data_IF_255651353169
#
_entry.id   IF_255651353169
#
_cell.length_a   1.000
_cell.length_b   1.000
_cell.length_c   1.000
_cell.angle_alpha   90.00
_cell.angle_beta   90.00
_cell.angle_gamma   90.00
#
_symmetry.space_group_name_H-M   'P 1'
#
loop_
_entity.id
_entity.type
_entity.pdbx_description
1 polymer ?
#
# COMPACT_ATOMS: atom_id res chain seq x y z
N UNK A 1 -10.50 -3.29 -17.25
CA UNK A 1 -9.90 -1.89 -17.42
C UNK A 1 -8.49 -1.80 -17.18
N UNK A 2 -7.44 -2.02 -17.79
CA UNK A 2 -6.13 -1.62 -17.12
C UNK A 2 -5.64 -0.37 -16.90
N UNK A 3 -4.84 -0.05 -16.63
CA UNK A 3 -4.01 0.92 -16.92
C UNK A 3 -3.84 1.27 -18.42
N UNK A 4 -3.91 3.20 -18.75
CA UNK A 4 -4.09 3.69 -20.34
C UNK A 4 -3.52 4.78 -19.88
N UNK A 5 -3.41 5.27 -20.95
CA UNK A 5 -3.26 6.96 -21.15
C UNK A 5 -4.04 7.93 -21.46
N UNK A 6 -4.43 8.56 -21.30
CA UNK A 6 -5.41 9.94 -21.26
C UNK A 6 -4.82 11.23 -21.97
N UNK A 7 -5.59 11.46 -22.92
CA UNK A 7 -5.32 13.04 -23.47
C UNK A 7 -6.33 13.99 -23.11
N UNK A 8 -5.63 14.91 -22.51
CA UNK A 8 -6.60 16.04 -21.94
C UNK A 8 -6.42 17.10 -22.77
N UNK A 9 -7.58 18.01 -22.99
CA UNK A 9 -7.24 18.91 -23.74
C UNK A 9 -8.35 20.30 -22.74
N UNK A 10 -7.81 21.46 -23.25
CA UNK A 10 -8.10 22.58 -22.05
C UNK A 10 -7.80 22.21 -20.64
N UNK A 11 -7.32 21.07 -20.00
CA UNK A 11 -6.90 21.09 -18.55
C UNK A 11 -6.34 22.39 -18.13
N UNK A 12 -7.17 22.87 -16.92
CA UNK A 12 -6.23 24.00 -15.97
C UNK A 12 -5.53 23.27 -14.86
N UNK A 13 -4.96 23.94 -14.02
CA UNK A 13 -4.17 23.56 -12.88
C UNK A 13 -5.30 23.65 -11.87
N UNK A 14 -5.99 22.86 -11.34
CA UNK A 14 -7.10 23.24 -9.98
C UNK A 14 -6.59 24.28 -9.04
N UNK A 15 -7.57 25.49 -9.13
CA UNK A 15 -7.14 26.65 -8.16
C UNK A 15 -8.20 25.92 -7.00
N UNK A 16 -7.71 25.84 -5.79
CA UNK A 16 -8.31 26.18 -4.54
C UNK A 16 -7.93 24.82 -3.29
N UNK A 17 -8.80 24.44 -2.80
CA UNK A 17 -8.37 23.58 -1.67
C UNK A 17 -8.17 22.28 -2.17
N UNK A 18 -7.36 21.31 -1.52
CA UNK A 18 -7.06 20.11 -2.78
C UNK A 18 -7.63 19.32 -2.38
N UNK A 19 -8.52 18.88 -3.44
CA UNK A 19 -9.62 17.12 -3.15
C UNK A 19 -8.53 15.90 -2.86
N UNK A 20 -7.60 16.04 -3.25
CA UNK A 20 -6.37 14.55 -3.38
C UNK A 20 -5.39 14.91 -2.36
N UNK A 21 -4.69 13.90 -2.08
CA UNK A 21 -3.51 13.84 -1.90
C UNK A 21 -2.16 13.63 -2.84
N UNK A 22 -2.52 13.86 -3.90
CA UNK A 22 -1.85 13.77 -4.96
C UNK A 22 -0.48 15.21 -5.17
N UNK A 23 0.10 15.25 -6.31
CA UNK A 23 1.06 16.11 -6.13
C UNK A 23 0.22 17.31 -7.23
N UNK A 24 -0.45 16.84 -8.06
CA UNK A 24 -1.16 17.74 -9.11
C UNK A 24 -2.53 17.25 -9.22
N UNK A 25 -3.57 18.58 -9.13
CA UNK A 25 -5.29 18.50 -9.47
C UNK A 25 -4.92 19.13 -10.85
N UNK A 26 -6.09 18.61 -11.49
CA UNK A 26 -6.31 19.16 -12.51
C UNK A 26 -7.76 19.19 -13.05
N UNK A 27 -8.16 20.43 -13.65
CA UNK A 27 -9.91 20.38 -13.58
C UNK A 27 -9.94 20.57 -15.21
N UNK A 28 -10.67 20.05 -15.73
CA UNK A 28 -11.31 19.67 -17.50
C UNK A 28 -13.04 20.67 -17.19
N UNK A 29 -13.70 21.16 -17.98
CA UNK A 29 -14.66 22.40 -18.30
C UNK A 29 -15.72 21.13 -18.40
N UNK A 30 -15.33 20.17 -19.35
CA UNK A 30 -16.03 19.11 -20.12
C UNK A 30 -15.71 18.09 -20.02
N UNK A 31 -16.54 16.81 -19.94
CA UNK A 31 -16.14 14.78 -19.57
C UNK A 31 -15.40 14.77 -21.43
N UNK A 32 -15.86 15.15 -22.53
CA UNK A 32 -15.59 15.29 -23.58
C UNK A 32 -13.99 15.38 -23.76
N UNK A 33 -13.14 16.94 -23.20
CA UNK A 33 -11.93 17.00 -23.01
C UNK A 33 -10.95 15.59 -22.24
N UNK A 34 -11.61 14.60 -21.76
CA UNK A 34 -10.83 13.40 -21.29
C UNK A 34 -11.17 12.36 -22.09
N UNK A 35 -10.12 12.20 -23.02
CA UNK A 35 -10.41 10.40 -24.18
C UNK A 35 -9.16 9.67 -23.60
N UNK A 36 -9.35 8.63 -24.05
CA UNK A 36 -8.49 7.77 -24.86
C UNK A 36 -7.22 8.27 -26.04
N UNK A 37 -6.41 7.60 -26.27
CA UNK A 37 -5.83 8.07 -27.10
C UNK A 37 -6.41 7.43 -28.58
N UNK A 38 -6.80 7.89 -29.37
CA UNK A 38 -7.36 6.94 -30.57
C UNK A 38 -6.01 5.88 -31.25
N UNK A 39 -6.63 4.53 -31.55
CA UNK A 39 -5.63 3.70 -31.92
C UNK A 39 -4.92 3.81 -33.21
N UNK A 40 -5.13 5.02 -34.20
CA UNK A 40 -4.49 5.48 -35.39
C UNK A 40 -3.93 6.90 -34.76
N UNK A 41 -3.71 7.39 -33.40
CA UNK A 41 -2.94 8.23 -33.85
C UNK A 41 -1.21 7.95 -33.28
N UNK A 42 -0.60 8.94 -33.79
CA UNK A 42 1.03 8.59 -34.14
C UNK A 42 1.43 9.16 -32.92
N UNK A 43 1.56 9.95 -32.18
CA UNK A 43 1.44 10.57 -30.88
C UNK A 43 0.73 9.47 -29.74
N UNK A 44 0.27 8.62 -29.63
CA UNK A 44 0.25 7.69 -28.75
C UNK A 44 1.21 6.97 -27.73
N UNK A 45 1.30 6.89 -26.98
CA UNK A 45 2.17 6.44 -26.39
C UNK A 45 2.04 4.84 -26.41
N UNK A 46 2.85 4.24 -27.15
CA UNK A 46 2.46 2.52 -26.96
C UNK A 46 3.13 1.64 -26.33
N UNK A 47 3.10 1.73 -25.15
CA UNK A 47 3.53 0.96 -23.69
C UNK A 47 2.19 1.55 -22.65
N UNK A 48 2.14 0.30 -22.36
CA UNK A 48 0.80 0.79 -20.77
C UNK A 48 1.96 1.43 -19.94
N UNK A 49 0.90 2.96 -19.09
CA UNK A 49 1.47 2.62 -18.15
C UNK A 49 2.17 2.11 -16.65
N UNK A 50 3.39 2.84 -16.61
CA UNK A 50 4.29 1.59 -15.50
C UNK A 50 3.75 2.21 -14.32
N UNK A 51 3.59 0.62 -13.26
CA UNK A 51 3.10 0.81 -12.20
C UNK A 51 3.97 0.89 -10.72
N UNK A 52 3.47 1.92 -9.98
CA UNK A 52 4.44 1.70 -8.28
C UNK A 52 3.32 0.46 -7.66
N UNK A 53 4.34 -0.31 -7.36
CA UNK A 53 3.44 -1.40 -6.66
C UNK A 53 3.91 -1.75 -5.09
N UNK A 54 3.24 -1.44 -3.87
CA UNK A 54 3.83 -1.48 -2.68
C UNK A 54 3.05 -2.66 -1.68
N UNK A 55 4.12 -3.84 -1.40
CA UNK A 55 3.55 -5.23 -0.74
C UNK A 55 3.82 -4.48 0.89
N UNK A 56 2.83 -5.11 1.38
CA UNK A 56 2.16 -3.73 2.96
C UNK A 56 2.25 -5.47 3.45
N UNK A 57 2.93 -5.36 4.80
CA UNK A 57 2.84 -6.76 5.65
C UNK A 57 2.66 -5.81 7.16
N UNK A 58 1.37 -6.11 8.33
CA UNK A 58 1.69 -5.83 9.08
C UNK A 58 1.71 -6.95 10.58
N UNK A 59 2.49 -6.76 11.54
CA UNK A 59 2.59 -7.25 12.78
C UNK A 59 1.89 -6.62 13.78
N UNK A 60 0.79 -7.28 14.14
CA UNK A 60 0.36 -6.96 15.39
C UNK A 60 0.01 -8.07 16.72
N UNK A 61 -0.14 -7.64 17.94
CA UNK A 61 -0.22 -8.48 19.03
C UNK A 61 -1.59 -8.25 19.86
N UNK A 62 -2.32 -8.77 20.60
CA UNK A 62 -3.22 -8.89 21.47
C UNK A 62 -2.85 -8.21 22.42
N UNK A 63 -3.63 -7.05 22.82
CA UNK A 63 -3.34 -6.60 24.24
C UNK A 63 -4.58 -7.18 25.18
N UNK A 64 -4.54 -7.95 26.09
CA UNK A 64 -5.31 -8.48 26.79
C UNK A 64 -5.89 -7.87 27.81
N UNK A 65 -5.25 -6.55 28.21
CA UNK A 65 -6.13 -5.81 29.81
C UNK A 65 -7.00 -4.94 28.56
N UNK A 66 -6.80 -4.25 27.32
CA UNK A 66 -8.09 -3.77 26.71
C UNK A 66 -8.89 -4.95 25.67
N UNK A 67 -8.26 -5.73 25.67
CA UNK A 67 -8.64 -6.70 24.19
C UNK A 67 -8.61 -5.96 23.17
N UNK A 68 -7.22 -5.55 22.74
CA UNK A 68 -7.29 -4.97 21.58
C UNK A 68 -6.01 -5.11 20.88
N UNK A 69 -6.12 -5.28 19.64
CA UNK A 69 -4.98 -5.54 18.59
C UNK A 69 -4.18 -4.39 18.26
N UNK A 70 -3.05 -4.73 19.03
CA UNK A 70 -2.06 -3.21 18.44
C UNK A 70 -1.13 -3.75 17.61
N UNK A 71 -0.81 -2.78 16.71
CA UNK A 71 0.22 -3.07 15.79
C UNK A 71 1.82 -2.56 16.42
N UNK A 72 2.66 -3.53 16.18
CA UNK A 72 3.75 -3.59 16.89
C UNK A 72 4.92 -2.93 15.66
N UNK A 73 4.32 -3.56 14.42
CA UNK A 73 5.43 -3.35 13.44
C UNK A 73 4.71 -3.59 12.01
N UNK A 74 5.17 -2.72 11.09
CA UNK A 74 4.65 -2.40 9.69
C UNK A 74 5.95 -2.86 8.96
N UNK A 75 5.81 -3.57 7.57
CA UNK A 75 7.12 -3.45 6.90
C UNK A 75 6.30 -3.13 5.05
N UNK A 76 7.18 -2.47 4.64
CA UNK A 76 6.97 -2.33 2.93
C UNK A 76 7.64 -2.97 2.11
N UNK A 77 7.79 -3.36 0.95
CA UNK A 77 8.51 -2.78 0.10
C UNK A 77 7.93 -2.29 -1.45
N UNK A 78 8.79 -1.33 -2.26
CA UNK A 78 8.03 -0.47 -3.08
C UNK A 78 8.65 -0.40 -4.44
N UNK A 79 8.45 -0.92 -5.41
CA UNK A 79 8.89 -1.80 -6.99
C UNK A 79 8.26 -0.33 -7.52
N UNK A 80 8.93 0.22 -8.18
CA UNK A 80 8.71 1.47 -8.88
C UNK A 80 8.25 1.22 -10.45
N UNK A 81 8.00 1.61 -11.67
CA UNK A 81 8.38 1.36 -12.77
C UNK A 81 7.78 -0.47 -13.41
N UNK A 82 7.00 -0.60 -12.76
CA UNK A 82 6.63 -2.29 -13.08
C UNK A 82 5.84 -2.13 -14.48
N UNK A 83 6.50 -2.42 -15.33
CA UNK A 83 5.49 -2.98 -16.62
C UNK A 83 4.53 -4.11 -16.82
N UNK A 84 3.25 -4.16 -17.16
CA UNK A 84 1.84 -5.02 -17.32
C UNK A 84 2.25 -6.13 -18.36
N UNK A 85 2.98 -5.09 -19.53
CA UNK A 85 3.29 -6.30 -20.81
C UNK A 85 4.08 -7.06 -20.82
N UNK A 86 4.96 -6.52 -20.24
CA UNK A 86 6.94 -7.51 -19.96
C UNK A 86 7.08 -7.68 -18.44
N UNK A 87 6.74 -8.76 -17.72
CA UNK A 87 6.76 -8.99 -16.38
C UNK A 87 8.07 -9.19 -16.26
N UNK A 88 8.75 -8.59 -15.59
CA UNK A 88 10.16 -8.61 -14.69
C UNK A 88 9.99 -9.70 -13.68
N UNK A 89 11.00 -10.41 -13.40
CA UNK A 89 10.83 -11.10 -12.02
C UNK A 89 11.26 -10.07 -10.97
N UNK A 90 10.56 -9.84 -9.87
CA UNK A 90 10.29 -9.00 -8.63
C UNK A 90 11.96 -8.85 -8.19
N UNK A 91 12.72 -9.56 -8.31
CA UNK A 91 14.13 -9.84 -7.90
C UNK A 91 14.95 -8.91 -8.76
N UNK A 92 14.34 -9.03 -10.02
CA UNK A 92 15.36 -8.18 -11.01
C UNK A 92 14.91 -6.37 -10.93
N UNK A 93 13.77 -6.25 -10.35
CA UNK A 93 13.15 -4.84 -10.43
C UNK A 93 13.87 -4.03 -9.22
N UNK A 94 14.28 -2.68 -9.63
CA UNK A 94 14.54 -1.93 -8.75
C UNK A 94 13.39 -2.28 -7.07
N UNK A 95 13.77 -2.00 -6.10
CA UNK A 95 13.10 -2.05 -5.04
C UNK A 95 13.58 -0.93 -3.56
N UNK A 96 12.67 -0.67 -3.07
CA UNK A 96 12.98 0.10 -1.95
C UNK A 96 12.11 -0.79 -0.43
N UNK A 97 13.20 -1.10 0.36
CA UNK A 97 12.40 -1.65 1.55
C UNK A 97 12.05 -0.55 2.49
N UNK A 98 11.26 -0.67 3.71
CA UNK A 98 11.57 -0.28 5.17
C UNK A 98 10.73 -0.12 5.85
N UNK A 99 10.87 -0.93 7.12
CA UNK A 99 10.33 -1.68 8.39
C UNK A 99 10.23 -0.57 9.34
N UNK A 100 8.95 -0.38 10.14
CA UNK A 100 9.01 0.80 11.07
C UNK A 100 8.46 -0.51 12.28
N UNK A 101 8.89 -0.05 13.45
CA UNK A 101 8.64 -0.89 14.52
C UNK A 101 8.79 -0.35 15.93
N UNK A 102 8.01 -0.81 16.67
CA UNK A 102 7.95 -0.50 18.11
C UNK A 102 8.33 -1.54 19.31
N UNK A 103 8.86 -0.86 20.28
CA UNK A 103 8.87 -2.15 21.34
C UNK A 103 7.71 -3.11 22.05
N UNK A 104 7.63 -4.16 22.05
CA UNK A 104 6.33 -4.85 22.85
C UNK A 104 6.43 -4.17 24.54
N UNK A 105 7.55 -3.94 24.98
CA UNK A 105 7.54 -3.25 26.02
C UNK A 105 7.61 -1.93 26.37
N UNK A 106 8.44 -1.60 27.97
CA UNK A 106 8.89 -0.51 27.89
C UNK A 106 10.09 0.19 26.83
N UNK A 107 10.79 -0.43 26.78
CA UNK A 107 12.06 -0.54 25.71
C UNK A 107 12.31 -2.02 24.82
N UNK A 108 13.04 -1.43 23.75
CA UNK A 108 13.72 -2.35 23.02
C UNK A 108 14.45 -3.22 23.44
N UNK A 109 14.62 -4.79 23.40
CA UNK A 109 15.65 -5.87 23.76
C UNK A 109 17.04 -5.31 23.36
N UNK A 110 18.21 -5.57 24.25
CA UNK A 110 19.90 -5.06 24.24
C UNK A 110 19.67 -5.23 22.63
N UNK A 111 21.17 -4.56 22.28
CA UNK A 111 21.87 -4.75 20.83
C UNK A 111 21.08 -4.80 20.09
N UNK A 112 19.55 -4.30 19.96
CA UNK A 112 18.38 -4.06 18.73
C UNK A 112 18.92 -2.43 17.81
N UNK A 113 19.78 -1.52 18.22
CA UNK A 113 19.93 -0.84 16.97
C UNK A 113 20.77 -1.47 16.55
N UNK A 114 21.93 -2.22 17.15
CA UNK A 114 22.97 -3.19 15.95
C UNK A 114 22.32 -3.77 15.43
N UNK A 115 21.51 -4.70 15.23
CA UNK A 115 21.01 -5.59 14.50
C UNK A 115 20.16 -5.21 13.83
N UNK A 116 19.22 -3.89 14.03
CA UNK A 116 18.34 -3.03 12.99
C UNK A 116 19.83 -2.53 12.08
N UNK A 117 20.66 -1.47 12.26
CA UNK A 117 21.68 -0.97 11.53
C UNK A 117 22.21 -2.44 10.37
N UNK A 118 22.30 -3.59 10.70
CA UNK A 118 22.98 -4.65 10.04
C UNK A 118 21.70 -5.32 8.77
N UNK A 119 20.87 -4.95 9.24
CA UNK A 119 20.02 -5.49 8.89
C UNK A 119 19.63 -5.11 6.65
N UNK A 120 19.70 -5.65 5.95
CA UNK A 120 19.54 -5.21 4.79
C UNK A 120 18.02 -4.26 3.78
N UNK A 121 17.11 -4.06 4.97
CA UNK A 121 15.91 -3.12 5.27
C UNK A 121 16.42 -2.39 6.09
N UNK A 122 15.97 -0.85 5.56
CA UNK A 122 16.01 0.14 6.35
C UNK A 122 14.73 -0.37 7.83
N UNK A 123 15.31 -0.30 8.79
CA UNK A 123 14.53 -0.59 10.14
C UNK A 123 14.53 0.67 10.59
N UNK A 124 13.54 1.18 11.20
CA UNK A 124 13.37 2.73 12.35
C UNK A 124 12.31 1.91 13.20
N UNK A 125 13.07 2.59 14.62
CA UNK A 125 12.42 2.23 15.77
C UNK A 125 11.75 3.45 16.35
N UNK A 126 10.37 3.32 16.39
CA UNK A 126 9.63 3.91 17.09
C UNK A 126 9.52 4.22 18.49
N UNK A 127 9.03 5.16 19.12
CA UNK A 127 8.49 4.20 20.89
C UNK A 127 6.74 4.28 21.14
N UNK A 128 6.22 4.75 20.41
CA UNK A 128 4.61 4.32 20.26
C UNK A 128 4.03 4.06 19.02
N UNK A 129 2.68 3.29 19.29
CA UNK A 129 2.68 2.81 18.08
C UNK A 129 1.76 3.74 16.94
N UNK A 130 1.61 5.22 17.69
CA UNK A 130 0.98 6.40 16.97
C UNK A 130 2.37 6.30 16.02
N UNK A 131 3.64 6.92 16.06
CA UNK A 131 4.59 6.84 15.32
C UNK A 131 4.85 5.94 14.53
N UNK A 132 4.61 5.00 14.58
CA UNK A 132 4.94 3.76 13.40
C UNK A 132 3.94 4.38 12.76
N UNK A 133 1.99 4.31 13.10
CA UNK A 133 0.95 4.45 11.91
C UNK A 133 1.81 5.95 10.96
N UNK A 134 2.09 6.83 11.73
CA UNK A 134 2.20 8.06 10.89
C UNK A 134 3.20 7.77 10.10
N UNK A 135 4.07 6.97 10.28
CA UNK A 135 5.53 7.15 9.40
C UNK A 135 4.59 6.01 8.38
N UNK A 136 4.24 5.09 8.38
CA UNK A 136 3.42 4.60 7.76
C UNK A 136 2.59 5.48 6.46
N UNK A 137 2.21 6.04 6.70
CA UNK A 137 1.07 7.25 5.89
C UNK A 137 2.13 8.06 5.08
N UNK A 138 3.39 8.53 5.84
CA UNK A 138 3.74 9.40 5.23
C UNK A 138 4.52 8.57 3.98
N UNK A 139 5.13 7.39 4.67
CA UNK A 139 5.48 6.29 3.40
C UNK A 139 4.83 6.34 2.26
N UNK A 140 3.29 5.69 2.69
CA UNK A 140 2.25 5.56 1.23
C UNK A 140 2.46 6.63 0.45
N UNK A 141 2.55 8.09 0.79
CA UNK A 141 2.27 9.18 0.70
C UNK A 141 3.45 9.71 -0.41
N UNK A 142 4.50 9.40 0.40
CA UNK A 142 6.02 9.48 -0.43
C UNK A 142 6.23 8.53 -1.67
N UNK A 143 6.37 7.60 -1.23
CA UNK A 143 5.97 6.76 -2.55
C UNK A 143 4.78 6.42 -3.71
N UNK A 144 3.67 6.86 -3.04
CA UNK A 144 2.50 7.22 -3.95
C UNK A 144 1.87 5.83 -5.32
N UNK A 145 2.31 4.77 -4.06
CA UNK A 145 1.49 3.58 -4.87
C UNK A 145 0.58 3.83 -5.76
N UNK A 146 0.62 3.35 -6.57
CA UNK A 146 -0.67 3.07 -7.65
C UNK A 146 -1.41 1.54 -7.25
N UNK A 147 -0.97 0.38 -6.61
CA UNK A 147 -1.26 -0.92 -6.43
C UNK A 147 -1.02 -0.84 -4.82
N UNK A 148 -1.63 -1.61 -3.79
CA UNK A 148 -1.20 -1.92 -2.79
C UNK A 148 -1.59 -3.34 -2.28
N UNK A 149 -0.40 -4.52 -2.35
CA UNK A 149 -0.59 -5.92 -2.34
C UNK A 149 -0.56 -6.08 -0.89
N UNK A 150 -1.37 -6.97 -0.32
CA UNK A 150 -0.75 -8.32 0.89
C UNK A 150 -1.58 -8.95 0.75
N UNK A 151 -1.23 -9.94 1.79
CA UNK A 151 -1.92 -11.25 2.23
C UNK A 151 -3.16 -10.88 3.12
N UNK A 152 -4.41 -11.15 2.56
CA UNK A 152 -5.64 -11.26 3.44
C UNK A 152 -5.25 -9.39 3.97
N UNK A 153 -5.65 -8.40 3.04
CA UNK A 153 -5.29 -7.07 3.34
C UNK A 153 -6.57 -6.65 3.31
N UNK A 154 -8.24 -7.14 2.47
CA UNK A 154 -9.22 -6.59 2.92
C UNK A 154 -9.76 -7.32 4.28
N UNK A 155 -9.42 -8.35 4.55
CA UNK A 155 -10.01 -9.49 5.51
C UNK A 155 -9.51 -8.83 7.00
N UNK A 156 -8.76 -8.81 6.89
CA UNK A 156 -7.89 -8.59 8.29
C UNK A 156 -7.08 -7.44 8.36
N UNK A 157 -5.77 -7.18 7.71
CA UNK A 157 -4.80 -5.98 7.46
C UNK A 157 -5.47 -4.95 7.56
N UNK A 158 -6.38 -4.33 7.13
CA UNK A 158 -6.80 -3.53 6.46
C UNK A 158 -7.77 -2.49 7.58
N UNK A 159 -8.91 -3.56 7.86
CA UNK A 159 -9.33 -3.65 9.51
C UNK A 159 -8.73 -3.26 10.45
N UNK A 160 -7.55 -3.96 10.87
CA UNK A 160 -6.90 -3.66 12.34
C UNK A 160 -6.11 -2.13 11.70
N UNK A 161 -5.66 -1.70 10.80
CA UNK A 161 -4.99 -0.89 10.69
C UNK A 161 -5.94 0.83 10.84
N UNK A 162 -6.91 0.13 10.00
CA UNK A 162 -8.08 1.44 10.28
C UNK A 162 -8.84 1.80 11.75
N UNK A 163 -9.04 0.67 12.03
CA UNK A 163 -9.61 0.24 13.88
C UNK A 163 -8.40 1.15 14.73
N UNK A 164 -6.35 0.99 14.80
CA UNK A 164 -5.84 1.73 15.18
C UNK A 164 -5.60 3.10 14.70
N UNK A 165 -5.63 3.93 13.60
CA UNK A 165 -5.63 4.84 13.34
C UNK A 165 -6.86 5.48 13.81
N UNK A 166 -7.70 4.97 13.98
CA UNK A 166 -8.82 5.85 14.87
C UNK A 166 -8.83 5.94 16.17
N UNK A 167 -8.99 4.57 16.77
CA UNK A 167 -8.15 4.95 18.29
C UNK A 167 -7.18 5.61 18.86
N UNK A 168 -6.01 5.97 17.72
CA UNK A 168 -4.96 6.66 18.32
C UNK A 168 -5.13 8.03 17.81
N UNK A 169 -6.48 8.59 16.98
CA UNK A 169 -6.24 9.64 16.34
C UNK A 169 -5.99 10.31 15.87
N UNK A 170 -5.08 9.46 14.69
CA UNK A 170 -4.30 9.89 13.42
C UNK A 170 -5.48 10.42 12.26
N UNK A 171 -4.77 11.80 12.65
CA UNK A 171 -6.47 12.59 11.58
C UNK A 171 -5.96 12.55 10.42
N UNK A 172 -4.42 12.08 9.74
CA UNK A 172 -4.24 11.87 8.24
C UNK A 172 -4.20 10.53 7.51
N UNK A 173 -5.32 9.77 8.14
CA UNK A 173 -5.63 8.33 8.14
C UNK A 173 -6.20 7.99 6.47
N UNK A 174 -6.38 9.17 6.38
CA UNK A 174 -7.19 9.67 4.34
C UNK A 174 -5.71 9.67 3.34
N UNK A 175 -4.70 9.65 3.66
CA UNK A 175 -3.40 9.87 3.07
C UNK A 175 -3.17 7.87 2.65
N UNK A 176 -4.46 6.83 3.42
CA UNK A 176 -3.96 5.25 2.92
C UNK A 176 -4.31 5.34 1.26
N UNK A 177 -5.33 6.26 0.70
CA UNK A 177 -5.95 6.40 -0.82
C UNK A 177 -5.19 7.91 -1.15
N UNK A 178 -5.85 8.24 -2.25
CA UNK A 178 -5.28 9.21 -2.84
C UNK A 178 -6.28 10.50 -2.89
N UNK A 179 -7.51 10.28 -2.05
CA UNK A 179 -9.06 10.86 -2.03
C UNK A 179 -8.67 11.31 -0.57
N UNK A 180 -9.47 13.25 -0.34
CA UNK A 180 -9.35 13.41 1.00
C UNK A 180 -10.69 13.56 1.25
N UNK A 181 -10.93 12.85 2.53
CA UNK A 181 -12.54 12.35 2.43
C UNK A 181 -12.59 13.28 3.74
N UNK A 182 -13.50 13.91 3.80
CA UNK A 182 -13.85 14.23 5.04
C UNK A 182 -14.53 13.50 6.20
N UNK A 183 -14.01 13.54 7.35
CA UNK A 183 -14.25 12.95 8.24
C UNK A 183 -15.47 12.50 9.21
N UNK A 184 -16.29 12.43 7.96
CA UNK A 184 -17.84 12.70 8.75
C UNK A 184 -18.71 11.58 8.23
N UNK A 185 -17.64 10.56 7.75
CA UNK A 185 -18.73 9.16 6.90
C UNK A 185 -18.71 7.82 7.90
N UNK A 186 -19.39 7.07 7.57
CA UNK A 186 -19.07 5.51 7.71
C UNK A 186 -17.88 5.03 6.91
N UNK A 187 -17.00 4.62 8.07
CA UNK A 187 -15.68 4.10 8.05
C UNK A 187 -16.28 2.31 7.22
N UNK A 188 -16.12 3.06 5.63
CA UNK A 188 -15.57 1.37 4.72
C UNK A 188 -14.48 0.90 4.56
N UNK A 189 -13.95 0.49 4.38
CA UNK A 189 -12.33 -0.22 4.58
C UNK A 189 -11.91 0.02 2.81
N UNK A 190 -12.81 0.09 1.68
CA UNK A 190 -12.62 0.11 0.45
C UNK A 190 -12.96 1.62 -0.30
N UNK A 191 -12.89 2.20 0.81
CA UNK A 191 -13.23 3.65 0.86
C UNK A 191 -11.86 4.61 1.40
N UNK A 192 -11.40 3.85 2.26
CA UNK A 192 -10.08 4.43 2.36
C UNK A 192 -9.00 4.14 1.53
N UNK A 193 -9.06 3.40 0.88
CA UNK A 193 -7.50 3.11 -0.19
C UNK A 193 -8.74 3.82 -1.59
N UNK A 194 -9.49 4.58 -1.81
CA UNK A 194 -9.76 5.19 -2.95
C UNK A 194 -8.80 5.81 -3.80
N UNK A 195 -8.77 5.69 -5.14
CA UNK A 195 -7.35 6.21 -5.65
C UNK A 195 -6.62 4.88 -6.12
N UNK A 196 -6.22 4.52 -5.30
CA UNK A 196 -5.58 3.27 -5.58
C UNK A 196 -5.74 1.59 -5.91
N UNK A 197 -5.20 0.87 -6.71
CA UNK A 197 -5.48 -0.64 -6.80
C UNK A 197 -5.38 -1.49 -5.53
N UNK A 198 -6.04 -2.40 -5.25
CA UNK A 198 -6.06 -2.99 -4.18
C UNK A 198 -5.74 -4.23 -4.87
N UNK A 199 -4.73 -5.59 -4.31
CA UNK A 199 -4.36 -7.03 -4.61
C UNK A 199 -3.86 -7.53 -3.34
N UNK A 200 -5.30 -8.38 -2.90
CA UNK A 200 -5.22 -9.54 -1.79
C UNK A 200 -4.80 -10.50 -3.03
N UNK A 201 -4.41 -11.05 -2.43
CA UNK A 201 -3.28 -12.62 -2.62
C UNK A 201 -4.60 -13.37 -1.99
N UNK A 202 -4.75 -13.32 -0.78
CA UNK A 202 -5.80 -14.39 -0.22
C UNK A 202 -7.84 -14.40 -0.46
N UNK A 203 -7.98 -12.45 -1.53
CA UNK A 203 -9.10 -12.64 -2.13
C UNK A 203 -9.73 -13.94 -2.66
N UNK A 204 -11.31 -13.86 -2.73
CA UNK A 204 -12.12 -15.23 -3.60
C UNK A 204 -11.53 -14.96 -5.31
N UNK A 205 -11.49 -13.64 -5.69
CA UNK A 205 -11.11 -14.00 -7.02
C UNK A 205 -9.20 -14.73 -6.97
N UNK A 206 -8.38 -14.31 -5.70
CA UNK A 206 -7.40 -14.90 -6.01
C UNK A 206 -7.29 -16.46 -6.10
N UNK A 207 -8.37 -17.09 -5.27
CA UNK A 207 -8.99 -18.26 -4.76
C UNK A 207 -9.79 -19.11 -5.92
N UNK A 208 -10.61 -18.60 -6.87
CA UNK A 208 -10.78 -19.28 -7.89
C UNK A 208 -9.54 -19.30 -9.22
N UNK A 209 -9.04 -18.26 -9.35
CA UNK A 209 -7.29 -18.52 -9.98
C UNK A 209 -6.49 -19.46 -9.97
N UNK A 210 -6.05 -19.72 -8.38
CA UNK A 210 -4.93 -20.28 -7.80
C UNK A 210 -5.23 -21.53 -6.94
N UNK A 211 -4.79 -22.63 -7.63
CA UNK A 211 -4.97 -23.98 -6.83
C UNK A 211 -4.15 -23.81 -5.68
N UNK A 212 -5.05 -23.97 -4.42
CA UNK A 212 -3.93 -24.09 -3.30
C UNK A 212 -5.14 -25.06 -2.20
N UNK A 213 -4.29 -25.79 -1.22
CA UNK A 213 -5.01 -26.64 -0.50
C UNK A 213 -4.90 -25.95 0.81
N UNK A 214 -4.14 -24.90 1.29
CA UNK A 214 -4.47 -24.08 2.39
C UNK A 214 -4.48 -22.68 1.44
N UNK A 215 -4.41 -21.67 2.38
CA UNK A 215 -4.11 -20.03 1.96
C UNK A 215 -3.54 -19.25 2.99
N UNK A 216 -2.80 -20.23 3.61
CA UNK A 216 -1.83 -19.78 4.34
C UNK A 216 -0.43 -19.07 4.12
N UNK A 217 0.03 -18.01 4.56
CA UNK A 217 1.14 -17.70 3.44
C UNK A 217 2.57 -18.38 3.49
N UNK A 218 2.36 -18.80 4.56
CA UNK A 218 3.71 -20.55 4.25
C UNK A 218 3.55 -21.21 3.71
N UNK A 219 2.60 -21.58 3.33
CA UNK A 219 2.04 -22.47 2.37
C UNK A 219 2.02 -22.21 1.07
N UNK A 220 1.64 -20.93 0.76
CA UNK A 220 1.87 -20.44 -0.66
C UNK A 220 3.33 -20.13 -1.15
N UNK A 221 4.04 -19.87 -0.15
CA UNK A 221 5.55 -19.51 -0.57
C UNK A 221 6.40 -21.04 -1.03
N UNK A 222 5.81 -22.11 -0.18
CA UNK A 222 6.17 -23.20 0.00
C UNK A 222 6.00 -23.96 -1.73
N UNK A 223 4.43 -24.01 -1.57
CA UNK A 223 3.49 -24.25 -3.41
C UNK A 223 4.34 -23.53 -4.41
N UNK A 224 4.03 -21.95 -4.08
CA UNK A 224 4.44 -21.58 -5.68
C UNK A 224 5.70 -20.88 -6.05
N UNK A 225 6.93 -20.78 -5.23
CA UNK A 225 7.59 -20.27 -4.94
C UNK A 225 9.01 -21.39 -4.18
N UNK A 226 8.78 -22.43 -3.84
CA UNK A 226 9.51 -23.85 -3.17
C UNK A 226 10.32 -22.80 -1.95
N UNK A 227 9.60 -21.65 -1.32
CA UNK A 227 10.35 -20.47 -0.48
C UNK A 227 9.36 -21.31 0.84
N UNK A 228 10.57 -21.52 1.95
CA UNK A 228 10.17 -21.78 3.11
C UNK A 228 10.16 -20.49 4.15
N UNK A 229 9.32 -19.96 4.81
CA UNK A 229 9.37 -19.26 5.77
C UNK A 229 9.48 -19.10 7.15
N UNK A 230 10.22 -20.46 7.25
CA UNK A 230 10.66 -20.90 8.50
C UNK A 230 11.70 -20.75 8.88
N UNK A 231 12.73 -20.31 8.35
CA UNK A 231 13.99 -19.79 8.48
C UNK A 231 14.14 -18.56 7.68
N UNK A 232 12.99 -17.60 7.91
CA UNK A 232 13.57 -15.88 7.81
C UNK A 232 13.54 -15.26 8.71
#
# INVERSE_FOLDING_TARGET
MGPCWLRLERANVRQGAPQTWTKMELSVDEPKCVAPFADTDAHAPKDAPPLTIMSLALRSVVNFKENKREIVAVSARVWRDMALEHPTPPEQCPSTAFTAVRPLGPAFPPRFEQQAQQSPTKIKAFKYERMVLNHLLSQIQLHDADVILSHDLVGSTLDILLHRLRDLHCDQWTRLGRMRHESKGKWHPVRALVGRLVADLSSDTAKGMIASTTWSLSEMCRTHLNLSLIHI
#
